data_IF_929577456819
#
_entry.id   IF_929577456819
#
_cell.length_a   1.000
_cell.length_b   1.000
_cell.length_c   1.000
_cell.angle_alpha   90.00
_cell.angle_beta   90.00
_cell.angle_gamma   90.00
#
_symmetry.space_group_name_H-M   'P 1'
#
loop_
_entity.id
_entity.type
_entity.pdbx_description
1 polymer ?
#
# COMPACT_ATOMS: atom_id res chain seq x y z
N UNK A 1 -37.37 8.33 -0.17
CA UNK A 1 -36.52 7.27 -0.64
C UNK A 1 -36.16 6.02 -0.07
N UNK A 2 -35.67 5.22 -0.91
CA UNK A 2 -35.45 3.92 -0.59
C UNK A 2 -34.64 3.58 0.80
N UNK A 3 -35.24 2.78 1.83
CA UNK A 3 -34.45 2.81 3.04
C UNK A 3 -33.38 2.03 2.98
N UNK A 4 -33.60 0.91 2.15
CA UNK A 4 -32.30 0.08 1.26
C UNK A 4 -30.99 0.94 1.18
N UNK A 5 -31.42 1.35 -0.32
CA UNK A 5 -30.20 2.48 -0.64
C UNK A 5 -29.22 3.28 0.44
N UNK A 6 -30.25 3.96 1.08
CA UNK A 6 -29.79 5.00 2.50
C UNK A 6 -28.98 3.92 3.30
N UNK A 7 -29.54 3.01 3.82
CA UNK A 7 -28.50 2.19 4.31
C UNK A 7 -27.36 1.40 3.50
N UNK A 8 -27.36 0.86 2.84
CA UNK A 8 -26.37 0.25 1.66
C UNK A 8 -25.31 1.43 1.17
N UNK A 9 -25.80 3.03 1.12
CA UNK A 9 -24.79 3.12 -0.06
C UNK A 9 -24.79 4.70 0.62
N UNK A 10 -25.43 4.81 1.63
CA UNK A 10 -25.51 6.69 2.45
C UNK A 10 -24.82 5.88 3.59
N UNK A 11 -25.07 4.74 4.58
CA UNK A 11 -24.63 4.94 5.97
C UNK A 11 -23.38 3.75 5.79
N UNK A 12 -23.56 2.23 5.25
CA UNK A 12 -22.46 1.77 5.10
C UNK A 12 -21.15 2.34 4.39
N UNK A 13 -20.98 3.09 3.46
CA UNK A 13 -19.44 3.34 3.55
C UNK A 13 -18.70 3.67 4.58
N UNK A 14 -19.44 4.55 5.52
CA UNK A 14 -18.82 5.40 6.65
C UNK A 14 -18.03 4.05 7.41
N UNK A 15 -19.49 3.29 7.96
CA UNK A 15 -18.90 2.24 8.68
C UNK A 15 -17.90 1.09 8.43
N UNK A 16 -18.01 1.17 6.72
CA UNK A 16 -16.71 0.49 5.89
C UNK A 16 -15.49 1.52 6.11
N UNK A 17 -15.45 2.39 6.15
CA UNK A 17 -14.18 3.20 5.99
C UNK A 17 -13.95 3.64 7.19
N UNK A 18 -14.93 3.70 8.49
CA UNK A 18 -13.85 3.69 10.11
C UNK A 18 -13.69 2.53 10.19
N UNK A 19 -14.48 1.42 9.93
CA UNK A 19 -13.30 -0.33 10.37
C UNK A 19 -11.98 0.10 9.78
N UNK A 20 -11.61 0.10 8.10
CA UNK A 20 -10.52 0.33 7.60
C UNK A 20 -9.53 1.06 8.15
N UNK A 21 -9.92 2.28 9.00
CA UNK A 21 -9.33 3.45 9.03
C UNK A 21 -8.88 2.94 10.24
N UNK A 22 -10.03 3.13 11.59
CA UNK A 22 -9.53 2.11 13.00
C UNK A 22 -8.74 1.52 13.20
N UNK A 23 -9.17 0.05 12.35
CA UNK A 23 -8.72 -0.91 12.00
C UNK A 23 -7.49 -0.91 11.42
N UNK A 24 -7.15 -0.30 10.75
CA UNK A 24 -5.78 -0.23 10.50
C UNK A 24 -5.06 0.42 10.94
N UNK A 25 -5.06 1.44 12.21
CA UNK A 25 -4.25 2.19 12.81
C UNK A 25 -3.95 1.14 14.01
N UNK A 26 -5.44 0.86 14.76
CA UNK A 26 -5.16 0.02 15.40
C UNK A 26 -4.28 -1.34 15.31
N UNK A 27 -3.89 -2.26 14.19
CA UNK A 27 -2.99 -2.88 13.73
C UNK A 27 -1.97 -2.34 13.29
N UNK A 28 -1.80 -1.18 13.17
CA UNK A 28 -0.79 -0.62 12.76
C UNK A 28 0.18 -0.70 14.29
N UNK A 29 -0.09 -0.01 14.97
CA UNK A 29 0.28 0.54 16.58
C UNK A 29 0.11 -0.82 17.53
N UNK A 30 -0.51 -2.03 17.29
CA UNK A 30 -0.73 -2.85 18.35
C UNK A 30 0.27 -4.37 17.70
N UNK A 31 0.02 -4.54 16.43
CA UNK A 31 0.70 -5.82 15.69
C UNK A 31 1.58 -5.55 14.64
N UNK A 32 2.28 -4.65 15.11
CA UNK A 32 3.77 -4.64 13.20
C UNK A 32 3.98 -5.61 13.15
N UNK A 33 3.77 -6.95 13.55
CA UNK A 33 4.62 -7.92 13.37
C UNK A 33 3.62 -8.52 12.13
N UNK A 34 2.15 -8.31 12.38
CA UNK A 34 1.76 -8.66 11.56
C UNK A 34 1.62 -7.74 9.82
N UNK A 35 1.71 -6.88 10.12
CA UNK A 35 1.96 -6.11 8.99
C UNK A 35 3.15 -6.11 7.95
N UNK A 36 2.73 -6.88 6.57
CA UNK A 36 3.58 -7.19 5.55
C UNK A 36 2.72 -7.74 4.77
N UNK A 37 3.87 -7.54 3.71
CA UNK A 37 3.07 -7.66 2.23
C UNK A 37 2.63 -9.82 2.27
N UNK A 38 3.47 -10.72 2.86
CA UNK A 38 3.48 -12.15 3.22
C UNK A 38 3.85 -12.85 1.62
N UNK A 39 5.26 -12.25 1.14
CA UNK A 39 5.52 -12.93 -0.11
C UNK A 39 5.41 -14.69 0.04
N UNK A 40 5.11 -15.25 -0.76
CA UNK A 40 5.28 -16.45 -1.03
C UNK A 40 6.61 -16.92 -2.30
N UNK A 41 7.27 -16.27 -3.15
CA UNK A 41 7.76 -15.94 -4.04
C UNK A 41 9.10 -16.76 -4.07
N UNK A 42 9.68 -17.38 -2.33
CA UNK A 42 10.94 -18.03 -2.33
C UNK A 42 10.45 -19.13 -2.14
N UNK A 43 9.40 -19.47 -2.00
CA UNK A 43 8.76 -21.24 -1.90
C UNK A 43 8.40 -21.80 -3.01
N UNK A 44 7.92 -20.78 -3.96
CA UNK A 44 7.87 -21.29 -5.82
C UNK A 44 8.18 -20.15 -6.47
N UNK A 45 9.49 -19.72 -7.24
CA UNK A 45 9.54 -18.43 -7.99
C UNK A 45 8.80 -18.63 -9.36
N UNK A 46 7.93 -19.76 -9.58
CA UNK A 46 7.51 -20.39 -10.66
C UNK A 46 6.02 -19.52 -11.11
N UNK A 47 6.26 -19.19 -12.47
CA UNK A 47 5.46 -17.90 -12.84
C UNK A 47 4.72 -16.91 -12.07
N UNK A 48 5.90 -16.53 -10.69
CA UNK A 48 5.47 -15.31 -9.86
C UNK A 48 5.33 -13.84 -10.28
N UNK A 49 6.87 -14.01 -10.92
CA UNK A 49 7.07 -12.38 -11.90
C UNK A 49 5.77 -11.87 -12.69
N UNK A 50 5.69 -13.07 -13.55
CA UNK A 50 4.40 -12.44 -14.56
C UNK A 50 3.13 -11.97 -13.86
N UNK A 51 2.60 -12.73 -13.17
CA UNK A 51 1.33 -13.00 -12.66
C UNK A 51 1.26 -11.36 -11.49
N UNK A 52 2.55 -11.44 -10.70
CA UNK A 52 2.35 -10.58 -9.75
C UNK A 52 2.42 -9.04 -10.60
N UNK A 53 3.30 -9.48 -11.60
CA UNK A 53 3.23 -7.94 -12.62
C UNK A 53 1.85 -7.83 -13.05
N UNK A 54 1.38 -8.46 -13.98
CA UNK A 54 0.03 -8.56 -14.10
C UNK A 54 -0.80 -7.93 -13.52
N UNK A 55 -1.11 -8.01 -12.14
CA UNK A 55 -2.13 -8.07 -11.40
C UNK A 55 -1.93 -6.89 -10.86
N UNK A 56 -0.54 -6.31 -10.21
CA UNK A 56 -0.12 -4.98 -9.54
C UNK A 56 -0.43 -3.93 -10.67
N UNK A 57 -0.24 -4.40 -11.88
CA UNK A 57 0.22 -3.28 -12.55
C UNK A 57 -1.34 -2.67 -13.46
N UNK A 58 -1.85 -4.11 -13.34
CA UNK A 58 -3.64 -3.55 -13.62
C UNK A 58 -4.37 -3.01 -12.41
N UNK A 59 -3.88 -3.48 -11.28
CA UNK A 59 -5.17 -2.78 -10.33
C UNK A 59 -4.33 -1.90 -9.81
N UNK A 60 -2.88 -1.62 -9.88
CA UNK A 60 -2.85 -0.16 -9.33
C UNK A 60 -3.29 1.05 -10.43
N UNK A 61 -3.50 0.70 -11.82
CA UNK A 61 -4.03 1.48 -12.92
C UNK A 61 -5.58 2.15 -12.49
N UNK A 62 -6.17 0.82 -12.53
CA UNK A 62 -7.57 0.65 -11.94
C UNK A 62 -8.10 1.75 -10.73
N UNK A 63 -7.23 1.60 -9.96
CA UNK A 63 -7.48 2.01 -8.59
C UNK A 63 -7.20 3.77 -8.70
N UNK A 64 -6.13 4.20 -9.85
CA UNK A 64 -5.72 5.77 -9.77
C UNK A 64 -6.35 5.86 -10.80
N UNK A 65 -7.25 5.31 -12.14
CA UNK A 65 -8.59 5.54 -13.14
C UNK A 65 -10.06 5.68 -12.11
N UNK A 66 -10.06 4.75 -10.44
CA UNK A 66 -11.22 5.59 -10.15
C UNK A 66 -11.31 6.17 -8.80
N UNK A 67 -9.74 6.24 -8.41
CA UNK A 67 -9.42 7.90 -7.56
C UNK A 67 -10.42 8.87 -8.52
N UNK A 68 -9.24 9.26 -9.55
CA UNK A 68 -9.47 10.07 -10.60
C UNK A 68 -11.12 10.84 -10.92
N UNK A 69 -11.46 9.32 -11.54
CA UNK A 69 -12.17 9.30 -12.37
C UNK A 69 -14.00 9.49 -11.43
N UNK A 70 -13.89 8.95 -10.20
CA UNK A 70 -15.23 9.11 -9.05
C UNK A 70 -14.77 10.78 -8.53
N UNK A 71 -13.16 10.94 -7.67
CA UNK A 71 -13.06 12.23 -6.98
C UNK A 71 -13.10 13.44 -7.95
N UNK A 72 -12.61 13.61 -8.97
CA UNK A 72 -12.49 14.30 -9.77
C UNK A 72 -13.81 15.26 -10.24
N UNK A 73 -14.00 16.28 -9.37
CA UNK A 73 -14.87 17.23 -9.91
C UNK A 73 -15.42 17.55 -11.05
N UNK A 74 -16.73 17.81 -11.40
CA UNK A 74 -17.52 18.20 -13.07
C UNK A 74 -16.82 19.45 -13.30
N UNK A 75 -16.14 20.54 -12.64
CA UNK A 75 -15.67 21.82 -12.63
C UNK A 75 -14.68 21.83 -13.71
N UNK A 76 -13.99 20.66 -12.84
CA UNK A 76 -12.33 20.49 -13.15
C UNK A 76 -12.15 20.04 -14.35
N UNK A 77 -12.68 19.04 -15.01
CA UNK A 77 -12.52 18.24 -15.75
C UNK A 77 -13.11 18.71 -17.63
N UNK A 78 -14.40 19.43 -17.29
CA UNK A 78 -15.46 19.68 -18.24
C UNK A 78 -14.10 20.97 -19.29
N UNK A 79 -13.50 21.27 -18.73
CA UNK A 79 -12.58 22.47 -19.60
C UNK A 79 -11.37 21.69 -20.31
N UNK A 80 -11.02 19.85 -20.03
CA UNK A 80 -10.49 19.13 -20.80
C UNK A 80 -11.03 18.19 -21.46
N UNK A 81 -11.77 17.76 -21.25
CA UNK A 81 -12.85 16.26 -21.49
C UNK A 81 -14.09 16.44 -20.85
N UNK A 82 -14.80 15.92 -21.58
CA UNK A 82 -16.56 15.72 -21.45
C UNK A 82 -16.77 14.54 -20.85
N UNK A 83 -17.93 14.60 -19.99
CA UNK A 83 -18.65 13.42 -19.16
C UNK A 83 -18.27 12.28 -19.88
N UNK A 84 -19.02 12.14 -20.93
CA UNK A 84 -19.41 10.48 -22.48
C UNK A 84 -17.78 10.61 -23.10
N UNK A 85 -16.82 11.58 -22.51
CA UNK A 85 -14.98 11.17 -22.91
C UNK A 85 -14.27 10.27 -22.41
N UNK A 86 -14.67 11.32 -20.95
CA UNK A 86 -13.99 10.22 -19.43
C UNK A 86 -14.79 9.04 -19.67
N UNK A 87 -16.01 8.71 -19.75
CA UNK A 87 -16.55 7.66 -19.71
C UNK A 87 -15.98 6.57 -20.70
N UNK A 88 -15.86 6.95 -21.49
CA UNK A 88 -14.92 6.09 -22.91
C UNK A 88 -13.49 5.93 -22.51
N UNK A 89 -12.71 7.35 -22.12
CA UNK A 89 -11.63 6.66 -21.48
C UNK A 89 -11.76 5.71 -20.48
N UNK A 90 -12.15 5.57 -19.55
CA UNK A 90 -12.55 4.50 -18.32
C UNK A 90 -12.69 3.37 -18.82
N UNK A 91 -13.71 3.61 -19.46
CA UNK A 91 -13.75 1.88 -20.59
C UNK A 91 -12.73 1.46 -21.50
N UNK A 92 -11.98 1.88 -21.97
CA UNK A 92 -10.89 1.31 -22.57
C UNK A 92 -9.96 1.12 -22.05
N UNK A 93 -9.56 2.15 -20.72
CA UNK A 93 -7.98 2.01 -20.07
C UNK A 93 -8.57 0.82 -18.89
N UNK A 94 -9.39 1.46 -18.54
CA UNK A 94 -10.24 0.54 -17.11
C UNK A 94 -10.52 -0.82 -17.64
N UNK A 95 -10.86 -1.30 -18.78
CA UNK A 95 -10.94 -2.60 -19.26
C UNK A 95 -9.55 -3.38 -19.58
N UNK A 96 -8.79 -2.43 -20.59
CA UNK A 96 -7.25 -2.79 -20.86
C UNK A 96 -6.71 -3.42 -19.12
N UNK A 97 -6.39 -2.34 -18.47
CA UNK A 97 -6.00 -2.62 -16.97
C UNK A 97 -6.93 -4.09 -16.30
N UNK A 98 -8.14 -3.39 -16.56
CA UNK A 98 -8.91 -4.86 -16.00
C UNK A 98 -8.89 -6.32 -16.10
N UNK A 99 -8.43 -6.42 -17.83
CA UNK A 99 -7.43 -7.39 -18.08
C UNK A 99 -6.74 -8.06 -17.49
N UNK A 100 -5.79 -7.17 -17.67
CA UNK A 100 -4.17 -7.59 -17.27
C UNK A 100 -4.36 -8.10 -15.91
N UNK A 101 -5.14 -7.18 -15.38
CA UNK A 101 -5.49 -7.55 -13.84
C UNK A 101 -5.87 -9.14 -13.60
N UNK A 102 -7.29 -9.48 -14.63
CA UNK A 102 -7.62 -10.65 -14.45
C UNK A 102 -6.88 -11.48 -14.64
N UNK A 103 -6.18 -11.70 -15.40
CA UNK A 103 -5.00 -12.82 -16.27
C UNK A 103 -3.86 -12.80 -14.83
N UNK A 104 -3.14 -11.89 -14.19
CA UNK A 104 -2.92 -11.82 -13.36
C UNK A 104 -3.02 -12.49 -11.75
N UNK A 105 -4.79 -11.94 -11.65
CA UNK A 105 -5.16 -12.70 -10.55
C UNK A 105 -5.60 -14.15 -10.75
N UNK A 106 -5.75 -14.50 -12.09
CA UNK A 106 -6.36 -15.92 -12.33
C UNK A 106 -5.05 -16.97 -12.22
N UNK A 107 -3.88 -15.99 -12.28
CA UNK A 107 -2.67 -17.15 -12.37
C UNK A 107 -2.21 -17.16 -11.06
N UNK A 108 -2.44 -16.07 -10.25
CA UNK A 108 -2.08 -16.21 -8.75
C UNK A 108 -3.22 -16.95 -7.73
N UNK A 109 -4.51 -16.87 -8.20
CA UNK A 109 -5.21 -17.64 -7.70
C UNK A 109 -5.01 -19.81 -8.16
N UNK A 110 -4.69 -19.87 -9.25
CA UNK A 110 -4.34 -21.22 -9.87
C UNK A 110 -2.61 -21.66 -9.10
N UNK A 111 -1.92 -20.90 -8.85
CA UNK A 111 -0.94 -20.95 -7.95
C UNK A 111 -0.98 -20.96 -6.34
N UNK A 112 -1.63 -20.22 -6.04
CA UNK A 112 -2.20 -20.58 -4.51
C UNK A 112 -2.90 -21.93 -4.37
N UNK A 113 -3.82 -22.28 -4.91
CA UNK A 113 -4.42 -23.67 -5.17
C UNK A 113 -3.67 -24.65 -5.19
N UNK A 114 -2.66 -24.78 -6.24
CA UNK A 114 -1.99 -25.97 -6.83
C UNK A 114 -0.65 -25.99 -6.52
N UNK A 115 0.05 -25.33 -6.32
CA UNK A 115 1.08 -25.24 -5.31
C UNK A 115 1.44 -25.47 -3.82
N UNK A 116 1.83 -27.12 -3.90
CA UNK A 116 1.71 -27.57 -2.67
C UNK A 116 2.51 -26.99 -1.38
N UNK A 117 3.59 -26.37 -1.62
CA UNK A 117 4.48 -25.15 -0.64
C UNK A 117 3.48 -23.90 -0.56
N UNK A 118 2.84 -23.59 -1.76
CA UNK A 118 2.19 -21.75 -1.02
C UNK A 118 0.67 -22.40 -0.44
N UNK A 119 0.09 -23.65 -1.39
CA UNK A 119 -0.97 -23.57 -0.01
C UNK A 119 -0.72 -23.61 0.95
N UNK A 120 0.39 -24.88 1.75
CA UNK A 120 0.48 -25.55 2.90
C UNK A 120 0.99 -24.02 3.86
N UNK A 121 1.19 -23.02 3.40
CA UNK A 121 1.98 -21.82 4.08
C UNK A 121 0.92 -20.49 3.74
N UNK A 122 -0.52 -20.92 3.36
CA UNK A 122 -1.72 -19.97 3.23
C UNK A 122 -2.51 -19.77 4.16
N UNK A 123 -2.80 -18.62 4.45
CA UNK A 123 -3.67 -18.74 5.57
C UNK A 123 -5.35 -18.30 4.79
N UNK A 124 -6.06 -18.94 5.41
CA UNK A 124 -7.60 -18.60 4.80
C UNK A 124 -8.16 -17.34 4.75
N UNK A 125 -7.32 -16.21 5.17
CA UNK A 125 -7.97 -15.07 5.01
C UNK A 125 -7.26 -14.49 3.53
N UNK A 126 -5.95 -15.05 3.40
CA UNK A 126 -4.92 -14.97 1.74
C UNK A 126 -5.79 -15.35 0.65
N UNK A 127 -6.61 -16.66 0.79
CA UNK A 127 -7.28 -17.39 -0.13
C UNK A 127 -8.38 -16.96 -0.53
N UNK A 128 -9.49 -16.34 1.02
CA UNK A 128 -10.64 -15.42 0.43
C UNK A 128 -10.64 -14.32 -0.27
N UNK A 129 -9.27 -13.11 0.14
CA UNK A 129 -9.13 -12.16 -0.28
C UNK A 129 -8.95 -11.90 -2.12
N UNK A 130 -8.26 -13.20 -2.27
CA UNK A 130 -8.01 -13.32 -4.08
C UNK A 130 -9.13 -13.66 -5.05
N UNK A 131 -10.37 -14.46 -3.75
CA UNK A 131 -11.45 -14.52 -4.50
C UNK A 131 -12.62 -13.65 -4.66
N UNK A 132 -12.63 -12.95 -3.34
CA UNK A 132 -13.12 -11.84 -3.14
C UNK A 132 -12.27 -10.68 -3.81
N UNK A 133 -11.26 -9.75 -4.00
CA UNK A 133 -11.02 -9.28 -5.65
C UNK A 133 -11.27 -9.81 -6.98
N UNK A 134 -11.48 -11.19 -6.81
CA UNK A 134 -11.58 -11.88 -8.52
C UNK A 134 -13.07 -11.46 -8.80
N UNK A 135 -14.23 -11.68 -7.80
CA UNK A 135 -15.38 -11.59 -7.57
C UNK A 135 -15.45 -9.56 -7.67
N UNK A 136 -14.96 -8.63 -7.27
CA UNK A 136 -14.72 -7.32 -7.52
C UNK A 136 -14.17 -7.16 -8.67
N UNK A 137 -13.12 -7.32 -9.50
CA UNK A 137 -12.61 -7.59 -10.95
C UNK A 137 -13.66 -7.77 -11.78
N UNK A 138 -14.58 -8.69 -11.94
CA UNK A 138 -15.39 -9.24 -12.42
C UNK A 138 -16.65 -8.83 -12.46
N UNK A 139 -17.23 -8.18 -11.23
CA UNK A 139 -18.32 -7.02 -11.04
C UNK A 139 -17.41 -5.96 -12.29
N UNK A 140 -16.88 -5.39 -11.78
CA UNK A 140 -15.81 -4.16 -12.35
C UNK A 140 -16.47 -4.09 -14.39
N UNK A 141 -15.40 -5.61 -14.71
CA UNK A 141 -15.43 -5.77 -16.26
C UNK A 141 -16.67 -5.83 -16.20
N UNK A 142 -18.09 -6.54 -16.26
CA UNK A 142 -18.83 -6.71 -16.42
C UNK A 142 -19.95 -4.88 -16.39
N UNK A 143 -19.78 -4.31 -15.17
CA UNK A 143 -19.74 -3.25 -16.02
C UNK A 143 -19.59 -2.52 -16.92
N UNK A 144 -18.38 -2.56 -17.56
CA UNK A 144 -18.01 -1.84 -18.74
C UNK A 144 -18.98 -2.36 -20.08
N UNK A 145 -19.24 -3.46 -19.84
CA UNK A 145 -20.88 -4.59 -20.70
C UNK A 145 -21.79 -3.35 -20.54
N UNK A 146 -22.19 -3.27 -19.44
CA UNK A 146 -23.48 -2.22 -19.10
C UNK A 146 -23.28 -0.66 -19.37
N UNK A 147 -22.19 -0.20 -19.33
CA UNK A 147 -21.63 1.33 -19.40
C UNK A 147 -21.98 0.92 -21.27
N UNK A 148 -22.23 0.37 -22.03
CA UNK A 148 -22.39 0.25 -23.77
C UNK A 148 -23.77 0.90 -23.98
N UNK A 149 -24.65 0.49 -22.94
CA UNK A 149 -26.04 1.21 -23.10
C UNK A 149 -26.35 2.45 -22.76
N UNK A 150 -25.53 2.97 -22.13
CA UNK A 150 -25.38 4.68 -22.08
C UNK A 150 -23.96 5.41 -21.75
N UNK A 151 -23.90 5.93 -22.82
CA UNK A 151 -22.66 6.05 -23.84
C UNK A 151 -22.58 7.69 -22.93
N UNK A 152 -23.76 8.01 -23.04
CA UNK A 152 -23.78 9.95 -22.76
C UNK A 152 -23.44 10.26 -21.75
N UNK A 153 -22.67 9.04 -20.88
CA UNK A 153 -22.39 9.15 -19.60
C UNK A 153 -22.87 9.58 -18.01
N UNK A 154 -24.25 9.53 -18.36
CA UNK A 154 -25.10 9.82 -17.39
C UNK A 154 -25.16 9.11 -15.90
N UNK A 155 -24.81 7.89 -15.88
CA UNK A 155 -24.69 6.91 -14.94
C UNK A 155 -22.99 6.96 -13.96
N UNK A 156 -22.13 7.39 -15.28
CA UNK A 156 -20.77 7.76 -14.66
C UNK A 156 -21.27 9.15 -13.62
N UNK A 157 -21.95 9.91 -14.39
CA UNK A 157 -21.86 11.03 -13.32
C UNK A 157 -22.92 11.14 -12.25
N UNK A 158 -23.82 10.01 -12.08
CA UNK A 158 -24.20 9.61 -11.26
C UNK A 158 -23.77 9.02 -9.67
N UNK A 159 -22.89 8.16 -10.22
CA UNK A 159 -21.53 7.30 -9.40
C UNK A 159 -20.54 8.27 -8.44
N UNK A 160 -20.03 9.08 -9.77
CA UNK A 160 -19.27 10.45 -9.34
C UNK A 160 -19.60 11.22 -8.06
N UNK A 161 -20.83 11.46 -8.47
CA UNK A 161 -21.35 12.59 -7.62
C UNK A 161 -22.04 11.49 -5.66
N UNK A 162 -22.41 10.36 -6.35
CA UNK A 162 -22.31 9.03 -5.39
C UNK A 162 -20.58 9.19 -4.54
N UNK A 163 -19.76 9.32 -5.04
CA UNK A 163 -18.30 8.64 -4.28
C UNK A 163 -18.01 10.57 -3.74
N UNK A 164 -18.22 11.47 -4.46
CA UNK A 164 -17.97 12.83 -4.02
C UNK A 164 -18.64 12.96 -3.18
N UNK A 165 -20.03 13.09 -2.64
CA UNK A 165 -21.33 12.82 -1.50
C UNK A 165 -20.84 12.38 -0.54
N UNK A 166 -20.15 11.11 -0.28
CA UNK A 166 -19.42 10.36 0.52
C UNK A 166 -18.67 10.79 1.22
N UNK A 167 -17.18 11.32 0.64
CA UNK A 167 -16.39 12.11 1.08
C UNK A 167 -16.43 13.58 1.43
N UNK A 168 -17.83 14.05 0.80
CA UNK A 168 -18.40 15.49 1.55
C UNK A 168 -19.13 15.76 2.61
N UNK A 169 -19.24 13.77 3.41
CA UNK A 169 -20.56 14.07 4.80
C UNK A 169 -21.99 13.78 4.20
N UNK A 170 -22.07 13.95 2.61
CA UNK A 170 -23.69 14.36 2.61
C UNK A 170 -24.45 12.81 2.13
N UNK A 171 -24.59 12.24 3.19
CA UNK A 171 -25.39 10.26 2.86
C UNK A 171 -26.36 10.75 1.92
N UNK A 172 -27.41 11.50 2.21
CA UNK A 172 -28.61 11.84 1.73
C UNK A 172 -28.44 12.07 0.40
N UNK A 173 -27.44 12.91 -0.56
CA UNK A 173 -27.54 12.95 -1.31
C UNK A 173 -26.48 11.72 -2.37
N UNK A 174 -25.79 11.11 -1.46
CA UNK A 174 -25.43 9.89 -2.40
C UNK A 174 -26.33 8.96 -1.97
N UNK A 175 -27.27 8.47 -1.57
CA UNK A 175 -28.37 7.70 -1.42
C UNK A 175 -29.10 7.95 -2.67
N UNK A 176 -29.43 9.35 -3.31
CA UNK A 176 -30.65 9.57 -3.81
C UNK A 176 -29.61 9.65 -5.08
N UNK A 177 -28.18 10.06 -5.44
CA UNK A 177 -27.72 9.75 -6.65
C UNK A 177 -27.49 8.23 -6.98
N UNK A 178 -27.43 7.29 -6.63
CA UNK A 178 -26.95 5.88 -6.78
C UNK A 178 -28.22 5.32 -7.30
N UNK A 179 -29.94 5.65 -6.33
CA UNK A 179 -30.78 5.48 -6.46
C UNK A 179 -31.72 4.04 -7.95
N UNK A 180 -31.41 5.23 -9.30
CA UNK A 180 -31.78 5.01 -10.65
C UNK A 180 -30.12 4.03 -10.72
N UNK A 181 -28.83 3.56 -10.35
CA UNK A 181 -28.06 2.98 -11.07
C UNK A 181 -28.38 1.77 -11.03
N UNK A 182 -28.31 0.87 -12.51
CA UNK A 182 -28.27 -0.59 -12.65
C UNK A 182 -27.79 -1.53 -11.70
N UNK A 183 -28.39 -2.87 -11.31
CA UNK A 183 -28.03 -3.62 -10.17
C UNK A 183 -26.30 -3.90 -10.34
N UNK A 184 -25.93 -4.36 -11.18
CA UNK A 184 -24.35 -4.66 -11.14
C UNK A 184 -23.29 -3.24 -10.52
N UNK A 185 -23.53 -2.31 -11.10
CA UNK A 185 -22.71 -1.23 -10.16
C UNK A 185 -22.90 -0.95 -9.04
N UNK A 186 -24.49 -1.29 -8.30
CA UNK A 186 -24.69 -1.57 -7.13
C UNK A 186 -23.75 -2.61 -6.21
N UNK A 187 -24.03 -3.72 -6.28
CA UNK A 187 -22.90 -4.37 -6.62
C UNK A 187 -21.77 -4.49 -6.36
N UNK A 188 -20.68 -3.97 -7.68
CA UNK A 188 -19.60 -3.56 -7.62
C UNK A 188 -19.38 -2.03 -6.71
N UNK A 189 -20.31 -1.68 -5.95
CA UNK A 189 -19.99 -0.53 -5.17
C UNK A 189 -19.52 -1.60 -3.90
N UNK A 190 -20.94 -2.19 -3.68
CA UNK A 190 -21.24 -2.83 -2.03
C UNK A 190 -20.13 -3.78 -1.59
N UNK A 191 -19.33 -4.39 -2.98
CA UNK A 191 -18.41 -5.31 -2.96
C UNK A 191 -16.87 -4.65 -2.38
N UNK A 192 -17.21 -3.66 -3.33
CA UNK A 192 -15.93 -2.14 -2.74
C UNK A 192 -15.95 -2.05 -1.86
N UNK A 193 -16.69 -1.43 -1.02
CA UNK A 193 -17.18 -0.91 0.49
C UNK A 193 -16.75 -2.49 1.16
N UNK A 194 -17.21 -3.52 0.86
CA UNK A 194 -16.73 -4.58 1.92
C UNK A 194 -15.24 -5.00 1.64
N UNK A 195 -14.58 -4.68 0.27
CA UNK A 195 -13.12 -4.35 0.56
C UNK A 195 -12.00 -3.83 1.35
N UNK A 196 -12.81 -2.69 1.66
CA UNK A 196 -12.16 -1.81 2.82
C UNK A 196 -12.94 -1.67 4.03
N UNK A 197 -13.45 -3.01 4.18
CA UNK A 197 -13.87 -3.73 6.05
C UNK A 197 -13.16 -5.01 6.15
N UNK A 198 -12.82 -5.56 5.11
CA UNK A 198 -11.58 -6.59 5.06
C UNK A 198 -10.21 -6.05 4.98
N UNK A 199 -10.15 -4.73 4.51
CA UNK A 199 -9.05 -4.26 4.35
C UNK A 199 -8.08 -4.31 5.75
N UNK A 200 -8.02 -3.91 6.92
CA UNK A 200 -7.48 -3.76 8.39
C UNK A 200 -6.95 -5.31 8.44
N UNK A 201 -7.84 -6.36 8.26
CA UNK A 201 -7.80 -7.31 8.63
C UNK A 201 -6.99 -8.58 7.60
N UNK A 202 -6.79 -8.37 6.47
CA UNK A 202 -6.19 -9.30 5.61
C UNK A 202 -4.99 -9.04 4.92
N UNK A 203 -4.26 -9.06 3.97
CA UNK A 203 -2.86 -9.07 3.72
C UNK A 203 -3.10 -7.46 3.17
N UNK A 204 -4.13 -7.16 3.22
CA UNK A 204 -4.41 -5.87 1.95
C UNK A 204 -3.46 -4.33 2.80
N UNK A 205 -3.22 -4.90 3.86
CA UNK A 205 -2.43 -3.41 4.88
C UNK A 205 -1.27 -3.25 3.92
N UNK A 206 -0.43 -3.78 3.59
CA UNK A 206 0.74 -3.89 2.26
C UNK A 206 0.56 -2.26 1.47
N UNK A 207 -0.81 -2.06 0.95
CA UNK A 207 -0.91 -1.14 -0.17
C UNK A 207 -0.46 -0.06 0.77
N UNK A 208 -0.69 0.37 2.16
CA UNK A 208 -0.60 1.67 2.81
C UNK A 208 1.36 1.78 3.13
N UNK A 209 2.09 0.78 2.80
CA UNK A 209 3.23 0.42 3.22
C UNK A 209 4.39 0.80 1.48
N UNK A 210 3.34 1.08 0.56
CA UNK A 210 4.00 1.50 -0.55
C UNK A 210 5.38 2.51 -0.50
N UNK A 211 6.24 1.93 -0.75
CA UNK A 211 8.22 3.17 -0.52
C UNK A 211 7.80 4.20 -1.00
N UNK A 212 7.23 4.84 -1.33
CA UNK A 212 7.10 6.09 -2.23
C UNK A 212 8.56 7.33 -1.66
N UNK A 213 8.33 7.08 -0.25
CA UNK A 213 9.81 7.81 0.46
C UNK A 213 10.96 7.05 0.33
N UNK A 214 11.34 6.00 -0.46
CA UNK A 214 12.51 5.20 -0.60
C UNK A 214 13.84 6.17 -1.39
N UNK A 215 12.11 6.85 -2.96
CA UNK A 215 13.15 7.39 -3.62
C UNK A 215 14.15 8.44 -3.48
N UNK A 216 13.57 8.91 -2.10
CA UNK A 216 14.53 10.49 -1.83
C UNK A 216 15.09 9.97 -0.44
N UNK A 217 15.39 8.69 0.25
CA UNK A 217 16.18 7.92 1.00
C UNK A 217 17.30 7.97 1.12
N UNK A 218 18.66 8.07 1.73
CA UNK A 218 19.81 7.89 1.45
C UNK A 218 19.92 6.43 2.02
N UNK A 219 21.16 5.64 1.43
CA UNK A 219 21.50 3.90 0.89
C UNK A 219 21.40 3.86 2.39
N UNK A 220 22.78 4.25 3.40
CA UNK A 220 22.66 3.87 4.73
C UNK A 220 22.04 4.71 5.74
N UNK A 221 21.29 4.08 6.37
CA UNK A 221 20.68 4.42 7.70
C UNK A 221 21.07 4.01 9.16
N UNK A 222 21.67 4.72 10.04
CA UNK A 222 22.31 4.81 11.14
C UNK A 222 21.70 5.29 12.34
N UNK A 223 21.06 4.77 12.82
CA UNK A 223 20.34 4.79 14.44
C UNK A 223 21.30 4.98 15.35
N UNK A 224 20.81 5.99 15.87
CA UNK A 224 22.11 6.58 17.17
C UNK A 224 21.10 5.75 18.43
N UNK A 225 21.59 5.70 19.04
CA UNK A 225 21.14 6.03 20.39
C UNK A 225 20.61 7.14 21.37
N UNK A 226 19.28 7.39 21.89
CA UNK A 226 18.65 8.01 22.42
C UNK A 226 19.61 8.42 23.35
N UNK A 227 19.79 9.62 23.87
CA UNK A 227 21.18 10.15 24.87
C UNK A 227 20.46 10.26 26.26
N UNK A 228 20.51 9.15 26.67
CA UNK A 228 19.84 9.40 28.17
C UNK A 228 20.00 10.65 28.72
N UNK A 229 18.97 11.12 29.15
CA UNK A 229 19.59 12.51 30.07
C UNK A 229 20.23 12.29 30.77
N UNK A 230 21.16 13.46 30.71
CA UNK A 230 22.50 13.32 31.61
C UNK A 230 22.44 13.05 33.17
N UNK A 231 22.46 12.09 33.61
CA UNK A 231 22.35 11.77 35.01
C UNK A 231 23.59 12.58 35.50
N UNK A 232 22.96 13.90 36.21
CA UNK A 232 23.92 14.61 37.08
C UNK A 232 24.60 13.79 37.67
N UNK A 233 25.79 13.65 37.68
CA UNK A 233 26.21 12.56 39.01
C UNK A 233 26.48 13.75 40.09
N UNK A 234 25.86 13.27 41.29
CA UNK A 234 26.37 14.45 42.19
C UNK A 234 28.29 14.66 42.03
N UNK A 235 28.23 16.02 42.18
CA UNK A 235 29.55 16.30 42.34
C UNK A 235 30.42 15.33 43.19
N UNK A 236 31.24 14.32 43.35
CA UNK A 236 32.07 13.83 44.27
C UNK A 236 32.58 14.78 44.88
N UNK A 237 32.02 15.45 46.44
CA UNK A 237 32.82 16.53 46.58
C UNK A 237 34.07 16.11 46.98
N UNK A 238 34.99 16.98 46.25
CA UNK A 238 36.39 16.51 46.31
C UNK A 238 36.99 16.17 47.43
N UNK A 239 37.72 14.68 47.66
CA UNK A 239 38.45 14.42 48.66
C UNK A 239 39.77 15.20 48.95
N UNK A 240 39.42 15.87 50.35
CA UNK A 240 40.61 16.86 50.35
C UNK A 240 42.31 16.53 50.46
N UNK A 241 43.05 17.15 49.54
CA UNK A 241 44.11 17.39 49.07
C UNK A 241 45.77 16.87 50.44
N UNK A 242 45.26 16.10 51.15
CA UNK A 242 46.03 15.69 52.27
C UNK A 242 46.07 14.09 52.03
N UNK A 243 46.86 13.59 51.42
CA UNK A 243 47.13 12.10 51.33
C UNK A 243 47.72 11.68 49.80
N UNK A 244 48.80 12.60 49.09
CA UNK A 244 49.61 12.22 48.25
C UNK A 244 50.97 11.85 48.14
N UNK A 245 50.98 10.59 48.37
CA UNK A 245 51.96 9.83 48.73
C UNK A 245 52.65 9.92 47.14
N UNK A 246 53.85 10.28 46.89
CA UNK A 246 54.55 10.42 46.20
C UNK A 246 55.30 8.86 46.13
N UNK A 247 54.60 8.35 45.23
CA UNK A 247 55.45 7.24 44.52
C UNK A 247 55.91 7.64 43.90
N UNK A 248 57.67 6.91 43.87
CA UNK A 248 58.47 7.25 42.84
C UNK A 248 58.06 6.97 40.92
N UNK A 249 58.50 7.30 40.29
CA UNK A 249 58.69 7.18 39.10
C UNK A 249 59.15 5.08 38.86
N UNK A 250 58.32 4.36 38.08
CA UNK A 250 59.34 3.57 37.54
C UNK A 250 60.09 3.36 36.37
N UNK A 251 61.41 3.54 36.56
CA UNK A 251 62.62 2.76 35.92
C UNK A 251 62.19 1.97 34.60
N UNK A 252 61.51 2.01 34.08
CA UNK A 252 61.76 1.24 32.68
C UNK A 252 61.58 1.83 31.22
N UNK A 253 62.62 1.99 30.78
CA UNK A 253 62.23 2.97 29.53
C UNK A 253 62.11 1.46 27.92
N UNK A 254 61.37 1.68 27.74
CA UNK A 254 61.00 0.90 26.79
C UNK A 254 60.65 1.93 25.39
N UNK A 255 61.86 2.07 24.32
CA UNK A 255 61.90 2.48 23.50
C UNK A 255 60.54 2.88 22.46
N UNK A 256 60.29 3.80 22.24
CA UNK A 256 58.92 4.56 21.26
C UNK A 256 59.32 3.67 20.11
N UNK A 257 58.09 2.92 19.72
CA UNK A 257 58.26 2.78 18.39
C UNK A 257 57.69 3.60 17.29
N UNK A 258 58.33 4.27 16.51
CA UNK A 258 57.32 5.32 15.40
C UNK A 258 56.88 4.67 14.09
N UNK A 259 55.95 5.54 13.94
CA UNK A 259 55.10 4.55 13.01
C UNK A 259 55.52 4.77 11.40
N UNK A 260 55.87 3.38 11.11
CA UNK A 260 56.32 3.46 9.41
C UNK A 260 55.47 3.63 8.53
N UNK A 261 55.78 4.87 7.85
CA UNK A 261 55.27 5.33 6.71
C UNK A 261 55.31 3.93 5.77
N UNK A 262 53.86 3.75 5.11
CA UNK A 262 53.86 3.04 3.89
C UNK A 262 53.49 3.52 2.95
N UNK A 263 54.77 3.19 1.88
CA UNK A 263 54.36 4.05 0.46
C UNK A 263 53.07 3.52 -0.61
N UNK A 264 53.11 3.71 -1.47
CA UNK A 264 52.35 3.43 -2.20
C UNK A 264 52.54 2.64 -3.24
N UNK A 265 51.53 1.44 -3.22
CA UNK A 265 51.87 0.37 -4.09
C UNK A 265 51.57 1.01 -5.61
N UNK A 266 52.51 0.63 -6.33
CA UNK A 266 52.30 1.21 -7.91
C UNK A 266 51.38 -0.23 -8.90
N UNK A 267 50.48 0.43 -9.01
CA UNK A 267 49.55 -0.14 -10.32
C UNK A 267 50.06 -1.07 -11.45
N UNK A 268 50.45 -2.25 -11.31
CA UNK A 268 50.76 -3.14 -12.29
C UNK A 268 49.54 -3.09 -13.74
N UNK A 269 50.15 -2.56 -14.61
CA UNK A 269 49.40 -3.04 -15.92
C UNK A 269 49.99 -4.22 -16.68
N UNK A 270 49.49 -5.64 -16.91
CA UNK A 270 49.52 -6.79 -17.69
C UNK A 270 48.64 -6.55 -19.23
N UNK A 271 49.50 -5.73 -20.51
CA UNK A 271 48.79 -6.10 -21.37
C UNK A 271 49.78 -7.69 -22.02
N UNK A 272 48.85 -8.81 -22.36
CA UNK A 272 49.31 -9.63 -23.50
C UNK A 272 47.99 -10.22 -24.14
N UNK A 273 48.50 -10.03 -25.07
CA UNK A 273 47.73 -10.88 -26.51
C UNK A 273 46.39 -11.26 -26.70
#
# INVERSE_FOLDING_TARGET
MDKVNLFAFGIYPYVALTICLVGSWARFDLSQYSWKAGSSQMLSKRNMRVASNLFHIGVLFILAGHFVGLLMPEALYHTVISTANKQLLAMLSGGFFGCLALIGLSMLIYRRLTEPRVRASSSPSDIMILFVLLAQLLLGLSTIVASTQHMDGSVMARLAIWAQAIVTLRPEAAAASIGAVPLVYKLHVFLGLTLFVLFPFTRLVHIVSAPVWYLGRRYQIVRLKAKRPEQTRPQAQGVPSKLRVETPAPAYGLPAIAPKQTAPLARHKDTVH
#
